data_IF_297154622372
#
_entry.id   IF_297154622372
#
_cell.length_a   1.000
_cell.length_b   1.000
_cell.length_c   1.000
_cell.angle_alpha   90.00
_cell.angle_beta   90.00
_cell.angle_gamma   90.00
#
_symmetry.space_group_name_H-M   'P 1'
#
loop_
_entity.id
_entity.type
_entity.pdbx_description
1 polymer ?
#
# COMPACT_ATOMS: atom_id res chain seq x y z
N UNK A 1 -80.74 41.69 19.80
CA UNK A 1 -81.17 41.16 18.53
C UNK A 1 -80.11 40.18 17.93
N UNK A 2 -80.77 39.17 17.91
CA UNK A 2 -80.05 38.01 16.41
C UNK A 2 -78.83 37.61 16.25
N UNK A 3 -78.01 36.83 17.13
CA UNK A 3 -76.97 35.92 16.80
C UNK A 3 -77.23 35.49 15.34
N UNK A 4 -76.42 34.80 14.30
CA UNK A 4 -76.13 33.30 14.08
C UNK A 4 -74.96 32.48 14.47
N UNK A 5 -74.66 31.87 14.88
CA UNK A 5 -74.02 30.77 14.51
C UNK A 5 -73.41 30.20 13.33
N UNK A 6 -71.78 30.27 13.87
CA UNK A 6 -70.75 29.62 12.75
C UNK A 6 -70.22 28.03 13.50
N UNK A 7 -70.21 27.90 12.22
CA UNK A 7 -69.95 25.83 12.20
C UNK A 7 -68.43 25.91 12.39
N UNK A 8 -68.29 24.30 13.27
CA UNK A 8 -66.78 24.34 13.16
C UNK A 8 -66.33 23.47 11.88
N UNK A 9 -64.97 24.24 11.41
CA UNK A 9 -64.04 23.26 10.75
C UNK A 9 -63.43 22.45 11.28
N UNK A 10 -63.87 21.11 10.81
CA UNK A 10 -62.89 19.44 11.00
C UNK A 10 -61.61 19.93 10.60
N UNK A 11 -60.72 19.96 11.16
CA UNK A 11 -59.24 19.82 10.37
C UNK A 11 -59.14 18.07 10.36
N UNK A 12 -58.69 17.66 8.99
CA UNK A 12 -58.16 16.31 9.31
C UNK A 12 -57.05 16.53 9.14
N UNK A 13 -56.75 15.88 10.38
CA UNK A 13 -54.69 15.13 10.55
C UNK A 13 -54.85 13.92 10.07
N UNK A 14 -53.64 14.18 8.88
CA UNK A 14 -53.41 12.97 7.96
C UNK A 14 -52.46 12.47 9.19
N UNK A 15 -52.53 11.76 9.19
CA UNK A 15 -51.09 10.72 10.17
C UNK A 15 -50.42 10.14 9.39
N UNK A 16 -49.09 10.95 8.92
CA UNK A 16 -48.33 9.92 8.12
C UNK A 16 -47.86 9.20 8.89
N UNK A 17 -48.32 7.52 9.04
CA UNK A 17 -47.25 6.00 9.43
C UNK A 17 -45.94 6.27 8.87
N UNK A 18 -45.01 6.45 9.45
CA UNK A 18 -43.70 5.80 9.62
C UNK A 18 -43.35 4.87 9.55
N UNK A 19 -43.61 3.91 8.24
CA UNK A 19 -43.04 2.54 8.66
C UNK A 19 -41.47 2.51 8.60
N UNK A 20 -41.22 2.15 10.01
CA UNK A 20 -40.26 1.93 10.53
C UNK A 20 -39.58 0.39 9.70
N UNK A 21 -39.01 -0.04 8.76
CA UNK A 21 -37.88 -1.01 8.13
C UNK A 21 -37.85 -1.17 9.47
N UNK A 22 -37.88 -2.79 9.91
CA UNK A 22 -37.00 -3.54 10.73
C UNK A 22 -36.22 -4.37 9.88
N UNK A 23 -34.77 -3.68 10.23
CA UNK A 23 -33.45 -4.18 9.52
C UNK A 23 -33.69 -5.46 10.64
N UNK A 24 -34.12 -6.70 9.29
CA UNK A 24 -33.41 -7.98 9.62
C UNK A 24 -32.15 -8.54 9.93
N UNK A 25 -32.18 -8.50 11.44
CA UNK A 25 -30.45 -9.43 11.79
C UNK A 25 -30.55 -10.37 11.25
N UNK A 26 -29.25 -10.60 9.82
CA UNK A 26 -29.08 -12.17 9.71
C UNK A 26 -28.01 -12.85 10.66
N UNK A 27 -28.68 -13.81 10.86
CA UNK A 27 -27.86 -14.86 12.19
C UNK A 27 -27.43 -15.52 11.29
N UNK A 28 -25.60 -16.04 10.71
CA UNK A 28 -25.24 -16.80 10.54
C UNK A 28 -24.69 -17.81 11.56
N UNK A 29 -25.23 -19.70 10.92
CA UNK A 29 -24.63 -20.25 11.70
C UNK A 29 -23.37 -21.19 11.11
N UNK A 30 -21.85 -20.58 11.38
CA UNK A 30 -20.72 -21.32 10.74
C UNK A 30 -20.78 -23.17 10.83
N UNK A 31 -21.26 -23.74 11.47
CA UNK A 31 -21.76 -24.90 11.87
C UNK A 31 -22.78 -25.61 10.59
N UNK A 32 -23.78 -24.97 9.96
CA UNK A 32 -24.31 -24.88 9.18
C UNK A 32 -24.62 -24.42 7.83
N UNK A 33 -23.52 -23.73 7.57
CA UNK A 33 -22.45 -23.41 6.13
C UNK A 33 -21.70 -24.63 6.05
N UNK A 34 -21.89 -25.18 4.93
CA UNK A 34 -21.25 -26.20 4.22
C UNK A 34 -19.86 -25.75 4.79
N UNK A 35 -19.11 -26.73 5.42
CA UNK A 35 -17.85 -26.75 5.36
C UNK A 35 -17.24 -24.86 5.02
N UNK A 36 -16.72 -24.20 6.34
CA UNK A 36 -16.82 -23.04 6.30
C UNK A 36 -15.56 -23.16 5.09
N UNK A 37 -15.40 -22.30 3.87
CA UNK A 37 -14.78 -22.53 3.13
C UNK A 37 -13.21 -21.93 3.37
N UNK A 38 -12.22 -22.49 3.76
CA UNK A 38 -10.92 -22.14 4.20
C UNK A 38 -10.63 -21.24 2.75
N UNK A 39 -10.05 -19.61 2.88
CA UNK A 39 -9.78 -18.69 2.67
C UNK A 39 -9.33 -19.56 0.73
N UNK A 40 -9.64 -20.25 -0.15
CA UNK A 40 -8.44 -20.92 -1.25
C UNK A 40 -8.03 -19.71 -1.84
N UNK A 41 -6.98 -19.16 -2.34
CA UNK A 41 -6.68 -18.00 -3.07
C UNK A 41 -6.95 -18.09 -4.20
N UNK A 42 -7.47 -17.68 -4.88
CA UNK A 42 -8.18 -17.41 -6.47
C UNK A 42 -7.24 -17.28 -7.13
N UNK A 43 -7.29 -18.19 -8.72
CA UNK A 43 -6.67 -18.05 -9.97
C UNK A 43 -6.22 -16.58 -9.97
N UNK A 44 -5.34 -15.73 -10.35
CA UNK A 44 -5.21 -14.31 -11.49
C UNK A 44 -6.11 -14.39 -12.13
N UNK A 45 -6.83 -12.93 -12.44
CA UNK A 45 -7.76 -12.91 -13.68
C UNK A 45 -6.75 -12.63 -14.68
N UNK A 46 -7.55 -13.49 -16.03
CA UNK A 46 -7.18 -13.33 -17.26
C UNK A 46 -6.61 -11.96 -17.60
N UNK A 47 -6.98 -10.79 -16.79
CA UNK A 47 -6.57 -9.31 -17.21
C UNK A 47 -5.21 -9.08 -16.29
N UNK A 48 -5.24 -9.49 -15.17
CA UNK A 48 -4.01 -9.62 -14.11
C UNK A 48 -2.87 -10.48 -14.57
N UNK A 49 -3.40 -11.56 -15.38
CA UNK A 49 -2.10 -12.62 -15.89
C UNK A 49 -1.47 -11.92 -17.11
N UNK A 50 -2.47 -11.20 -18.06
CA UNK A 50 -2.19 -10.52 -19.08
C UNK A 50 -1.22 -9.45 -18.90
N UNK A 51 -1.12 -8.51 -17.66
CA UNK A 51 -0.68 -7.63 -17.30
C UNK A 51 1.34 -7.90 -16.59
N UNK A 52 0.58 -9.18 -15.83
CA UNK A 52 2.09 -9.85 -15.16
C UNK A 52 3.07 -10.42 -16.42
N UNK A 53 2.92 -10.32 -17.40
CA UNK A 53 3.88 -10.76 -18.54
C UNK A 53 4.15 -9.77 -19.39
N UNK A 54 3.58 -8.89 -19.20
CA UNK A 54 4.04 -7.50 -19.64
C UNK A 54 5.22 -7.07 -19.52
N UNK A 55 5.25 -7.37 -17.56
CA UNK A 55 6.85 -6.74 -16.89
C UNK A 55 8.19 -7.32 -17.82
N UNK A 56 8.86 -6.64 -18.44
CA UNK A 56 10.19 -6.70 -18.50
C UNK A 56 11.55 -6.64 -18.04
N UNK A 57 12.21 -7.61 -17.52
CA UNK A 57 13.67 -7.30 -16.70
C UNK A 57 14.44 -6.73 -17.77
N UNK A 58 14.42 -6.60 -18.88
CA UNK A 58 15.45 -5.62 -19.77
C UNK A 58 14.90 -4.18 -19.66
N UNK A 59 13.82 -4.21 -19.65
CA UNK A 59 13.25 -3.07 -19.68
C UNK A 59 14.07 -2.09 -17.83
N UNK A 60 14.20 -2.85 -17.26
CA UNK A 60 14.12 -2.55 -15.81
C UNK A 60 15.56 -2.69 -15.38
N UNK A 61 16.40 -3.46 -16.17
CA UNK A 61 17.75 -3.22 -16.37
C UNK A 61 18.40 -2.33 -17.07
N UNK A 62 17.57 -1.42 -18.10
CA UNK A 62 18.26 -0.46 -18.43
C UNK A 62 17.80 0.86 -17.98
N UNK A 63 16.76 0.80 -17.03
CA UNK A 63 16.30 2.03 -16.12
C UNK A 63 17.38 1.92 -14.89
N UNK A 64 17.73 0.94 -14.09
CA UNK A 64 19.02 0.43 -13.43
C UNK A 64 20.01 1.19 -13.85
N UNK A 65 20.67 1.07 -15.15
CA UNK A 65 21.78 1.02 -15.88
C UNK A 65 21.99 2.44 -16.22
N UNK A 66 20.68 2.90 -16.69
CA UNK A 66 20.55 4.95 -16.81
C UNK A 66 20.48 5.24 -15.85
N UNK A 67 19.77 4.94 -14.09
CA UNK A 67 20.04 5.85 -13.15
C UNK A 67 21.38 5.94 -12.56
N UNK A 68 22.39 4.50 -12.64
CA UNK A 68 23.46 4.12 -12.04
C UNK A 68 24.42 5.32 -13.14
N UNK A 69 24.23 5.69 -14.31
CA UNK A 69 24.77 6.25 -15.09
C UNK A 69 25.32 7.40 -15.10
N UNK A 70 24.16 8.15 -14.19
CA UNK A 70 23.99 9.42 -13.35
C UNK A 70 25.22 9.56 -13.04
N UNK A 71 26.38 8.74 -11.96
CA UNK A 71 27.21 8.86 -11.65
C UNK A 71 27.40 8.63 -9.90
N UNK A 72 26.70 9.94 -9.37
CA UNK A 72 26.50 10.09 -7.90
C UNK A 72 24.64 10.77 -8.43
N UNK A 73 23.31 10.25 -7.10
CA UNK A 73 22.68 11.06 -7.49
C UNK A 73 22.17 11.38 -5.83
N UNK A 74 23.12 11.86 -4.69
CA UNK A 74 23.29 12.03 -3.81
C UNK A 74 22.19 13.65 -4.04
N UNK A 75 21.12 13.95 -2.99
CA UNK A 75 20.13 14.90 -2.93
C UNK A 75 20.77 16.04 -2.73
N UNK A 76 22.20 16.36 -2.41
CA UNK A 76 22.79 17.78 -2.59
C UNK A 76 24.06 17.49 -3.49
N UNK A 77 23.71 16.67 -4.59
CA UNK A 77 24.52 16.92 -5.82
C UNK A 77 23.76 18.02 -6.86
N UNK A 78 24.82 17.99 -7.89
CA UNK A 78 24.38 18.91 -8.80
C UNK A 78 22.88 18.89 -9.40
N UNK A 79 22.24 19.85 -9.66
CA UNK A 79 20.96 19.98 -10.06
C UNK A 79 20.39 20.49 -11.06
N UNK A 80 21.78 20.73 -11.99
CA UNK A 80 21.38 21.64 -13.18
C UNK A 80 22.44 21.02 -14.35
N UNK A 81 23.38 20.15 -13.94
CA UNK A 81 24.22 19.28 -14.70
C UNK A 81 22.85 18.45 -15.45
N UNK A 82 23.14 18.26 -17.07
CA UNK A 82 22.01 17.45 -17.54
C UNK A 82 22.56 16.02 -17.55
N UNK A 83 23.82 15.63 -17.25
CA UNK A 83 24.43 13.99 -17.38
C UNK A 83 24.88 13.62 -16.30
N UNK A 84 25.20 14.28 -15.26
CA UNK A 84 25.38 13.58 -13.76
C UNK A 84 24.45 14.37 -12.16
N UNK A 85 24.05 13.95 -11.33
CA UNK A 85 23.96 14.40 -10.20
C UNK A 85 22.28 14.44 -10.17
N UNK A 86 22.08 14.32 -9.04
CA UNK A 86 20.09 14.44 -8.72
C UNK A 86 19.51 14.92 -9.74
N UNK A 87 19.68 16.30 -10.70
CA UNK A 87 18.83 16.89 -11.34
C UNK A 87 19.31 15.96 -12.42
N UNK A 88 19.99 15.42 -13.40
CA UNK A 88 19.97 14.87 -14.46
C UNK A 88 19.30 13.59 -13.80
N UNK A 89 18.92 13.13 -12.95
CA UNK A 89 18.46 11.92 -12.51
C UNK A 89 16.81 11.75 -13.36
N UNK A 90 16.29 13.17 -11.67
CA UNK A 90 14.71 14.07 -11.50
C UNK A 90 14.32 13.84 -13.19
N UNK A 91 15.03 15.01 -13.91
CA UNK A 91 14.64 15.32 -15.32
C UNK A 91 14.30 14.05 -16.03
N UNK A 92 14.75 12.68 -16.25
CA UNK A 92 15.06 11.59 -17.16
C UNK A 92 13.56 11.21 -16.78
N UNK A 93 13.86 10.38 -14.94
CA UNK A 93 12.56 10.03 -14.72
C UNK A 93 11.34 10.84 -15.07
N UNK A 94 11.00 11.84 -14.59
CA UNK A 94 10.02 13.39 -15.12
C UNK A 94 10.08 12.82 -16.75
N UNK A 95 10.48 12.87 -17.66
CA UNK A 95 10.79 12.39 -19.03
C UNK A 95 10.03 10.94 -19.73
N UNK A 96 10.39 9.96 -18.63
CA UNK A 96 9.97 8.84 -18.47
C UNK A 96 8.17 8.32 -18.53
N UNK A 97 8.11 8.96 -17.36
CA UNK A 97 6.26 9.06 -16.61
C UNK A 97 5.71 10.18 -17.74
N UNK A 98 5.62 10.93 -17.61
CA UNK A 98 5.52 11.64 -19.17
C UNK A 98 5.48 10.83 -20.75
N UNK A 99 6.47 10.05 -21.11
CA UNK A 99 5.83 9.28 -22.17
C UNK A 99 4.93 8.25 -21.73
N UNK A 100 5.37 7.38 -20.82
CA UNK A 100 3.85 6.68 -19.77
C UNK A 100 2.43 7.10 -20.25
N UNK A 101 2.84 8.34 -19.57
CA UNK A 101 1.25 9.08 -18.97
C UNK A 101 0.80 9.60 -20.69
N UNK A 102 1.16 9.54 -21.92
CA UNK A 102 0.57 9.63 -23.48
C UNK A 102 0.01 8.43 -23.42
N UNK A 103 0.16 7.04 -23.37
CA UNK A 103 -0.37 6.24 -23.20
C UNK A 103 -1.66 5.89 -22.24
N UNK A 104 -2.38 6.53 -21.21
CA UNK A 104 -3.37 6.55 -20.52
C UNK A 104 -4.87 7.21 -21.16
N UNK A 105 -4.47 8.05 -22.23
CA UNK A 105 -6.01 8.55 -22.93
C UNK A 105 -6.21 10.40 -21.87
N UNK A 106 -5.02 10.24 -21.24
CA UNK A 106 -5.08 11.89 -20.18
C UNK A 106 -5.59 11.59 -19.04
N UNK A 107 -5.56 9.91 -18.83
CA UNK A 107 -5.87 9.64 -16.73
C UNK A 107 -4.43 9.76 -16.28
N UNK A 108 -3.77 9.58 -16.81
CA UNK A 108 -2.20 9.94 -15.93
C UNK A 108 -2.02 11.49 -16.09
N UNK A 109 -1.62 12.16 -14.92
CA UNK A 109 -0.70 13.19 -14.89
C UNK A 109 0.47 12.96 -14.19
N UNK A 110 1.42 14.07 -14.77
CA UNK A 110 2.91 13.74 -13.85
C UNK A 110 3.37 15.10 -13.45
N UNK A 111 3.31 15.38 -12.21
CA UNK A 111 4.05 16.17 -11.53
C UNK A 111 5.19 16.21 -11.00
N UNK A 112 5.73 17.59 -10.84
CA UNK A 112 7.47 17.86 -10.19
C UNK A 112 6.57 18.05 -8.91
N UNK A 113 6.96 17.87 -7.71
CA UNK A 113 6.60 18.86 -6.85
C UNK A 113 7.69 18.73 -6.06
N UNK A 114 8.31 20.02 -6.55
CA UNK A 114 9.35 20.57 -5.83
C UNK A 114 8.88 21.54 -4.36
N UNK A 115 10.51 21.85 -3.45
CA UNK A 115 9.88 23.05 -2.40
C UNK A 115 11.86 22.38 -2.17
N UNK A 116 12.11 23.87 -1.01
CA UNK A 116 13.48 24.05 -0.57
C UNK A 116 13.36 23.46 1.14
N UNK A 117 13.82 22.48 1.04
CA UNK A 117 14.31 21.82 2.20
C UNK A 117 14.89 22.98 3.23
N UNK A 118 14.72 23.59 4.16
CA UNK A 118 15.34 24.08 5.06
C UNK A 118 16.72 23.37 5.81
N UNK A 119 17.61 23.74 6.22
CA UNK A 119 18.34 23.23 6.84
C UNK A 119 18.37 22.07 7.74
N UNK A 120 18.94 21.08 8.44
CA UNK A 120 18.84 19.91 9.28
C UNK A 120 19.52 18.73 8.99
N UNK A 121 19.33 17.67 9.59
CA UNK A 121 20.02 16.86 10.00
C UNK A 121 20.85 16.61 8.34
N UNK A 122 21.84 16.27 8.18
CA UNK A 122 22.21 15.74 6.65
C UNK A 122 22.00 16.50 5.46
N UNK A 123 21.30 18.05 5.90
CA UNK A 123 20.98 19.00 4.41
C UNK A 123 21.45 20.39 5.45
N UNK A 124 22.79 20.90 5.09
CA UNK A 124 23.12 21.82 6.06
C UNK A 124 23.03 23.20 5.43
N UNK A 125 22.09 23.16 4.14
CA UNK A 125 21.79 24.53 3.61
C UNK A 125 20.64 24.09 2.78
N UNK A 126 20.05 25.40 2.83
CA UNK A 126 18.43 25.22 2.07
C UNK A 126 18.70 24.68 0.44
N UNK A 127 18.25 23.42 0.38
CA UNK A 127 18.18 22.61 -0.70
C UNK A 127 17.04 22.13 -1.56
N UNK A 128 17.29 22.08 -3.00
CA UNK A 128 15.66 22.04 -3.54
C UNK A 128 15.38 20.74 -3.46
N UNK A 129 14.37 20.24 -3.30
CA UNK A 129 14.22 18.62 -2.82
C UNK A 129 13.09 18.68 -4.14
N UNK A 130 12.51 17.39 -4.96
CA UNK A 130 11.74 17.50 -6.12
C UNK A 130 11.27 15.85 -5.97
N UNK A 131 10.18 15.39 -5.79
CA UNK A 131 9.28 14.62 -6.00
C UNK A 131 9.13 14.04 -7.70
N UNK A 132 8.78 13.01 -8.28
CA UNK A 132 8.19 12.84 -9.73
C UNK A 132 6.78 12.21 -9.21
N UNK A 133 5.96 12.69 -9.84
CA UNK A 133 4.57 12.25 -8.90
C UNK A 133 3.83 12.12 -10.21
N UNK A 134 3.58 10.25 -10.64
CA UNK A 134 2.44 10.55 -11.67
C UNK A 134 1.01 9.64 -11.11
N UNK A 135 0.31 10.08 -11.12
CA UNK A 135 -1.28 10.28 -10.74
C UNK A 135 -1.94 9.42 -11.71
N UNK A 136 -2.35 8.02 -11.84
CA UNK A 136 -3.64 7.45 -12.67
C UNK A 136 -4.75 7.55 -12.15
N UNK A 137 -5.06 8.39 -12.77
CA UNK A 137 -7.04 8.76 -12.03
C UNK A 137 -7.54 7.64 -11.66
N UNK A 138 -8.15 6.90 -11.08
CA UNK A 138 -9.56 5.48 -10.97
C UNK A 138 -10.45 5.85 -11.81
N UNK A 139 -11.56 5.27 -12.31
CA UNK A 139 -12.91 5.28 -12.97
C UNK A 139 -13.90 5.52 -12.35
N UNK A 140 -14.05 4.69 -11.30
CA UNK A 140 -15.19 4.64 -10.38
C UNK A 140 -15.06 5.24 -8.85
N UNK A 141 -13.75 4.82 -8.00
CA UNK A 141 -13.43 5.07 -7.19
C UNK A 141 -12.55 6.44 -7.27
N UNK A 142 -12.44 7.46 -7.66
CA UNK A 142 -11.04 8.38 -7.75
C UNK A 142 -10.68 8.49 -6.58
N UNK A 143 -11.41 8.87 -5.41
CA UNK A 143 -10.90 9.67 -4.00
C UNK A 143 -10.14 8.70 -3.29
N UNK A 144 -10.31 7.32 -3.61
CA UNK A 144 -9.15 6.21 -3.35
C UNK A 144 -8.19 6.39 -3.52
N UNK A 145 -6.97 6.20 -3.01
CA UNK A 145 -5.70 6.12 -3.64
C UNK A 145 -4.92 4.81 -2.79
N UNK A 146 -4.18 4.72 -4.18
CA UNK A 146 -2.74 3.57 -3.54
C UNK A 146 -1.37 3.80 -4.25
N UNK A 147 -0.76 4.18 -3.09
CA UNK A 147 0.43 4.65 -3.69
C UNK A 147 1.56 3.51 -3.72
N UNK A 148 2.51 3.50 -4.56
CA UNK A 148 3.97 2.84 -4.79
C UNK A 148 4.98 3.54 -5.07
N UNK A 149 5.84 3.60 -4.29
CA UNK A 149 7.21 4.15 -4.41
C UNK A 149 8.38 3.49 -4.28
N UNK A 150 9.99 4.53 -4.83
CA UNK A 150 10.76 3.83 -4.32
C UNK A 150 12.00 5.64 -4.88
N UNK A 151 13.27 5.47 -3.97
CA UNK A 151 13.56 6.90 -4.09
C UNK A 151 14.78 6.75 -4.90
N UNK A 152 15.03 8.18 -5.30
CA UNK A 152 15.17 7.89 -6.98
C UNK A 152 17.63 8.79 -6.38
N UNK A 153 17.28 8.99 -5.20
CA UNK A 153 18.39 9.76 -4.72
C UNK A 153 19.34 8.66 -4.17
N UNK A 154 20.71 8.89 -3.90
CA UNK A 154 21.69 7.47 -3.57
C UNK A 154 22.70 8.15 -2.85
N UNK A 155 23.69 7.21 -1.83
CA UNK A 155 24.43 7.73 -1.52
C UNK A 155 26.04 6.50 -1.06
N UNK A 156 27.47 7.62 -1.32
CA UNK A 156 28.57 6.91 -0.89
C UNK A 156 28.52 6.00 0.63
N UNK A 157 29.66 5.96 1.49
CA UNK A 157 29.56 5.09 2.75
C UNK A 157 29.77 6.59 3.72
N UNK A 158 30.11 8.07 3.04
CA UNK A 158 30.05 9.23 3.72
C UNK A 158 28.76 9.93 3.03
N UNK A 159 27.49 9.86 4.44
CA UNK A 159 26.43 10.13 3.77
C UNK A 159 26.47 11.95 3.51
N UNK A 160 27.46 12.51 3.65
CA UNK A 160 27.41 14.01 3.03
C UNK A 160 28.49 13.76 2.09
N UNK A 161 28.42 12.82 1.27
CA UNK A 161 29.66 12.96 -0.02
C UNK A 161 28.58 13.53 -0.75
N UNK A 162 28.28 14.09 -1.62
CA UNK A 162 27.66 14.48 -2.82
C UNK A 162 28.72 14.68 -4.16
N UNK A 163 30.11 13.93 -4.15
CA UNK A 163 30.65 13.99 -5.27
C UNK A 163 31.65 13.12 -5.93
N UNK A 164 31.49 12.47 -5.14
CA UNK A 164 31.97 11.00 -5.01
C UNK A 164 30.98 10.40 -6.19
N UNK A 165 31.30 8.76 -7.18
CA UNK A 165 30.67 8.09 -7.40
C UNK A 165 29.51 7.19 -6.37
N UNK A 166 28.67 7.23 -6.49
CA UNK A 166 27.71 6.71 -5.51
C UNK A 166 26.30 5.86 -6.48
N UNK A 167 26.61 5.42 -7.50
CA UNK A 167 25.79 4.25 -8.49
C UNK A 167 24.54 3.84 -7.48
N UNK A 168 24.25 3.68 -6.77
CA UNK A 168 22.70 3.13 -5.85
C UNK A 168 21.75 2.56 -6.81
N UNK A 169 22.65 0.86 -7.39
CA UNK A 169 22.04 0.44 -8.17
C UNK A 169 20.71 -0.44 -7.91
N UNK A 170 20.95 -0.75 -6.57
CA UNK A 170 19.99 -1.78 -5.92
C UNK A 170 19.81 -0.60 -4.55
N UNK A 171 20.00 0.43 -4.15
CA UNK A 171 19.74 1.21 -3.41
C UNK A 171 20.00 2.75 -4.07
N UNK A 172 18.83 3.32 -4.79
CA UNK A 172 17.28 2.49 -4.40
C UNK A 172 16.78 3.10 -6.52
N UNK A 173 17.98 2.57 -7.28
CA UNK A 173 17.85 2.32 -8.32
C UNK A 173 16.70 1.36 -8.83
N UNK A 174 17.08 0.37 -8.30
CA UNK A 174 15.91 -1.14 -8.23
C UNK A 174 14.52 -1.02 -7.76
N UNK A 175 14.29 -0.14 -6.64
CA UNK A 175 12.59 0.24 -7.01
C UNK A 175 12.32 1.25 -7.61
N UNK A 176 13.12 2.16 -8.07
CA UNK A 176 12.44 3.22 -9.04
C UNK A 176 12.34 2.50 -10.18
N UNK A 177 12.83 1.50 -10.99
CA UNK A 177 12.51 0.87 -11.67
C UNK A 177 11.28 0.20 -11.84
N UNK A 178 10.76 -0.33 -10.79
CA UNK A 178 9.82 -1.13 -10.18
C UNK A 178 8.87 0.20 -10.65
N UNK A 179 8.54 1.08 -9.94
CA UNK A 179 7.41 2.48 -10.14
C UNK A 179 7.90 2.46 -11.56
N UNK A 180 8.82 2.40 -12.14
CA UNK A 180 8.59 3.27 -13.57
C UNK A 180 8.06 1.81 -14.53
N UNK A 181 8.46 0.82 -14.34
CA UNK A 181 7.53 -0.07 -15.04
C UNK A 181 6.36 -0.55 -15.02
N UNK A 182 5.64 -0.24 -13.46
CA UNK A 182 4.21 -0.37 -12.89
C UNK A 182 3.76 0.89 -13.76
N UNK A 183 4.29 2.14 -13.59
CA UNK A 183 3.82 2.74 -14.45
C UNK A 183 3.33 2.90 -16.12
N UNK A 184 4.71 2.26 -16.76
CA UNK A 184 4.06 1.71 -17.94
C UNK A 184 2.92 0.57 -18.15
N UNK A 185 2.86 -0.22 -17.73
CA UNK A 185 2.10 -0.91 -17.69
C UNK A 185 0.87 -0.78 -17.55
N UNK A 186 0.63 -0.03 -16.54
CA UNK A 186 -0.78 0.27 -15.54
C UNK A 186 -1.30 1.48 -16.55
N UNK A 187 -0.56 2.80 -17.04
CA UNK A 187 -0.69 3.99 -17.75
C UNK A 187 -2.05 3.07 -18.84
N UNK A 188 -1.88 2.28 -19.64
CA UNK A 188 -3.00 2.28 -20.57
C UNK A 188 -4.52 1.37 -20.58
N UNK A 189 -4.20 1.11 -18.88
CA UNK A 189 -5.31 0.04 -18.17
C UNK A 189 -6.47 0.99 -17.35
N UNK A 190 -7.74 0.77 -17.48
CA UNK A 190 -8.47 1.57 -16.35
C UNK A 190 -8.22 0.84 -14.99
N UNK A 191 -8.35 1.83 -14.24
CA UNK A 191 -8.84 1.34 -12.89
C UNK A 191 -9.94 1.92 -11.97
N UNK A 192 -10.27 1.19 -11.07
CA UNK A 192 -11.74 1.53 -10.22
C UNK A 192 -10.56 2.60 -9.44
N UNK A 193 -9.81 2.10 -8.53
CA UNK A 193 -9.31 3.37 -7.91
C UNK A 193 -7.96 3.87 -8.51
N UNK A 194 -7.86 5.11 -7.57
CA UNK A 194 -6.54 6.19 -7.96
C UNK A 194 -5.18 5.22 -7.84
N UNK A 195 -4.29 5.46 -8.86
CA UNK A 195 -2.83 4.86 -8.57
C UNK A 195 -1.78 5.57 -8.81
N UNK A 196 -1.27 6.15 -7.75
CA UNK A 196 -0.02 7.02 -7.62
C UNK A 196 1.75 6.35 -7.91
N UNK A 197 2.26 6.73 -8.56
CA UNK A 197 4.11 6.20 -8.66
C UNK A 197 4.69 7.10 -8.64
N UNK A 198 5.51 7.15 -7.57
CA UNK A 198 6.45 7.92 -7.05
C UNK A 198 8.15 7.75 -6.82
N UNK A 199 8.58 8.37 -7.83
CA UNK A 199 9.89 8.85 -7.13
C UNK A 199 10.21 10.06 -6.19
N UNK A 200 10.24 9.41 -5.32
CA UNK A 200 10.63 10.48 -3.74
C UNK A 200 12.43 10.73 -4.13
N UNK A 201 13.02 11.87 -3.39
CA UNK A 201 14.23 12.12 -3.07
C UNK A 201 14.47 12.68 -1.57
N UNK A 202 15.86 12.72 -1.21
CA UNK A 202 15.47 12.94 -0.15
C UNK A 202 15.68 12.09 1.22
N UNK A 203 15.53 10.52 0.70
CA UNK A 203 15.19 9.43 1.66
C UNK A 203 17.03 9.04 2.43
N UNK A 204 17.48 9.27 1.60
CA UNK A 204 19.16 9.23 2.46
C UNK A 204 19.29 10.38 3.56
N UNK A 205 19.08 11.32 3.32
CA UNK A 205 19.32 12.58 3.81
C UNK A 205 17.87 12.58 5.61
N UNK A 206 17.01 11.95 5.46
CA UNK A 206 16.11 11.85 6.37
C UNK A 206 14.79 11.56 5.51
N UNK A 207 14.22 10.83 4.68
CA UNK A 207 13.10 10.76 4.12
C UNK A 207 12.02 11.69 4.05
N UNK A 208 12.92 12.78 3.24
CA UNK A 208 12.26 14.27 3.25
C UNK A 208 11.13 14.42 2.15
N UNK A 209 11.49 13.00 1.21
CA UNK A 209 10.57 13.31 -0.44
C UNK A 209 9.12 12.48 0.20
N UNK A 210 9.04 11.39 1.01
CA UNK A 210 8.22 10.79 1.58
C UNK A 210 7.94 11.50 2.46
N UNK A 211 8.23 12.23 3.50
CA UNK A 211 7.64 13.17 4.54
C UNK A 211 6.78 14.07 3.80
N UNK A 212 7.12 14.62 2.74
CA UNK A 212 6.59 16.25 2.30
C UNK A 212 5.08 15.27 1.47
N UNK A 213 5.25 14.46 0.55
CA UNK A 213 4.17 13.40 0.04
C UNK A 213 3.26 12.97 0.61
N UNK A 214 3.62 12.37 1.54
CA UNK A 214 2.35 12.27 2.81
C UNK A 214 1.88 13.25 3.37
N UNK A 215 2.40 14.50 3.42
CA UNK A 215 1.99 15.32 4.64
C UNK A 215 1.52 16.32 3.60
N UNK A 216 1.51 16.44 2.22
CA UNK A 216 0.29 17.11 0.79
C UNK A 216 -0.86 15.89 0.62
N UNK A 217 -0.94 14.88 1.22
CA UNK A 217 -1.93 13.92 0.93
C UNK A 217 -2.57 14.06 2.42
N UNK A 218 -2.05 14.47 3.64
CA UNK A 218 -2.80 14.51 4.91
C UNK A 218 -3.62 16.02 4.66
N UNK A 219 -3.01 17.10 4.26
CA UNK A 219 -3.34 18.18 4.32
C UNK A 219 -4.55 18.66 2.82
N UNK A 220 -4.37 17.60 2.22
CA UNK A 220 -5.64 17.26 0.88
C UNK A 220 -6.84 16.38 1.52
N UNK A 221 -6.65 15.66 3.00
CA UNK A 221 -7.33 14.91 3.39
C UNK A 221 -7.63 13.67 2.73
N UNK A 222 -7.00 13.25 1.65
CA UNK A 222 -6.80 12.48 0.52
C UNK A 222 -6.94 11.05 1.36
N UNK A 223 -7.85 9.90 0.88
CA UNK A 223 -8.26 8.72 1.01
C UNK A 223 -6.96 7.77 0.71
N UNK A 224 -6.15 7.99 1.34
CA UNK A 224 -4.96 7.06 0.75
C UNK A 224 -5.19 5.48 2.17
N UNK A 225 -5.38 4.62 1.16
CA UNK A 225 -5.65 3.24 1.59
C UNK A 225 -5.04 2.06 1.43
N UNK A 226 -3.28 2.37 1.23
CA UNK A 226 -2.13 1.87 0.74
C UNK A 226 -1.22 2.94 -0.09
N UNK A 227 -0.24 1.98 1.45
CA UNK A 227 1.59 2.85 0.56
C UNK A 227 2.48 1.57 0.47
N UNK A 228 3.09 1.50 -0.76
CA UNK A 228 4.56 0.45 -0.56
C UNK A 228 5.33 1.41 -0.86
N UNK A 229 6.33 1.09 0.11
CA UNK A 229 8.00 1.67 -0.89
C UNK A 229 8.41 0.34 -1.26
N UNK A 230 9.48 0.48 -2.68
CA UNK A 230 10.30 -0.66 -2.82
C UNK A 230 11.69 0.02 -2.51
N UNK A 231 12.42 -0.80 -1.91
CA UNK A 231 13.83 -0.51 -1.30
C UNK A 231 14.73 -1.64 -1.16
N UNK A 232 15.70 -1.42 -1.81
CA UNK A 232 16.70 -2.27 -2.11
C UNK A 232 16.00 -3.57 -2.34
N UNK A 233 15.46 -3.66 -3.25
CA UNK A 233 14.75 -4.82 -4.39
C UNK A 233 15.52 -5.55 -5.62
N UNK A 234 16.93 -5.69 -5.73
CA UNK A 234 17.23 -5.42 -6.83
C UNK A 234 18.50 -6.59 -7.05
N UNK A 235 18.81 -7.40 -5.63
CA UNK A 235 19.27 -8.54 -5.17
C UNK A 235 18.86 -9.66 -4.78
N UNK A 236 19.11 -10.89 -5.00
CA UNK A 236 18.42 -12.57 -4.60
C UNK A 236 19.19 -12.88 -3.91
N UNK A 237 20.97 -12.56 -3.93
CA UNK A 237 22.12 -12.99 -3.31
C UNK A 237 22.61 -12.17 -2.01
N UNK A 238 22.72 -12.98 -1.01
CA UNK A 238 23.33 -12.54 0.35
C UNK A 238 24.98 -11.85 0.26
N UNK A 239 25.28 -11.79 1.25
CA UNK A 239 26.65 -11.76 1.92
C UNK A 239 27.56 -12.55 1.80
N UNK A 240 27.00 -13.82 2.61
CA UNK A 240 27.68 -15.30 2.22
C UNK A 240 27.59 -15.67 1.04
N UNK A 241 26.99 -15.25 0.23
CA UNK A 241 26.37 -15.71 -1.66
C UNK A 241 25.53 -16.92 -1.46
N UNK A 242 24.74 -16.97 -0.58
CA UNK A 242 23.24 -17.83 -0.69
C UNK A 242 22.15 -16.92 -1.60
N UNK A 243 21.45 -17.84 -2.25
CA UNK A 243 20.58 -16.99 -2.83
C UNK A 243 19.48 -17.83 -2.57
N UNK A 244 18.15 -16.36 -2.83
CA UNK A 244 16.92 -16.79 -2.67
C UNK A 244 16.00 -15.41 -3.51
N UNK A 245 16.08 -16.33 -4.92
CA UNK A 245 15.58 -15.61 -6.16
C UNK A 245 13.56 -15.78 -6.08
N UNK A 246 13.36 -15.96 -5.07
CA UNK A 246 11.76 -16.56 -5.14
C UNK A 246 11.16 -16.26 -3.70
N UNK A 247 11.27 -14.98 -3.15
CA UNK A 247 11.32 -14.66 -1.98
C UNK A 247 11.26 -13.25 -1.66
N UNK A 248 10.46 -12.49 -1.46
CA UNK A 248 10.33 -10.69 -1.42
C UNK A 248 9.65 -10.67 0.22
N UNK A 249 10.45 -10.01 0.77
CA UNK A 249 10.07 -9.82 2.35
C UNK A 249 9.38 -8.20 1.89
N UNK A 250 8.28 -8.37 2.84
CA UNK A 250 7.17 -7.31 3.34
C UNK A 250 7.00 -6.87 4.44
N UNK A 251 7.46 -5.93 5.04
CA UNK A 251 7.47 -5.12 6.39
C UNK A 251 6.40 -4.57 6.57
N UNK A 252 5.59 -4.83 7.41
CA UNK A 252 3.87 -3.99 7.93
C UNK A 252 3.93 -4.42 9.65
N UNK A 253 3.75 -3.01 9.86
CA UNK A 253 3.83 -3.00 11.90
C UNK A 253 1.99 -3.89 11.79
N UNK A 254 2.50 -4.18 13.28
CA UNK A 254 1.06 -5.00 13.61
C UNK A 254 0.51 -3.69 14.72
N UNK A 255 1.32 -2.73 15.00
CA UNK A 255 0.51 -2.44 15.83
C UNK A 255 0.66 -0.57 15.13
N UNK A 256 -0.14 0.31 15.13
CA UNK A 256 0.12 1.29 14.52
C UNK A 256 1.11 2.36 15.15
N UNK A 257 1.63 2.62 14.17
CA UNK A 257 2.79 3.63 14.70
C UNK A 257 1.83 5.03 15.03
N UNK A 258 1.00 5.67 14.77
CA UNK A 258 0.10 6.75 15.00
C UNK A 258 -0.95 6.73 15.52
N UNK A 259 -1.10 5.53 16.61
CA UNK A 259 -2.41 5.33 17.37
C UNK A 259 -2.19 6.09 19.01
N UNK A 260 -3.30 6.81 19.24
CA UNK A 260 -3.09 6.94 20.33
C UNK A 260 -3.04 6.13 21.92
N UNK A 261 -3.03 6.93 22.79
CA UNK A 261 -2.85 6.25 23.96
C UNK A 261 -4.03 5.69 24.11
N UNK A 262 -5.27 5.78 23.88
CA UNK A 262 -7.06 5.40 23.95
C UNK A 262 -7.20 4.42 22.79
N UNK A 263 -6.64 4.27 21.87
CA UNK A 263 -6.39 2.94 20.80
C UNK A 263 -5.16 2.19 21.27
N UNK A 264 -4.44 2.89 22.04
CA UNK A 264 -3.52 1.65 22.24
C UNK A 264 -4.21 0.78 23.91
N UNK A 265 -5.11 1.62 24.45
CA UNK A 265 -5.31 0.51 25.59
C UNK A 265 -6.74 -0.33 24.81
N UNK A 266 -7.37 0.36 24.05
CA UNK A 266 -8.44 -0.48 23.29
C UNK A 266 -7.59 -1.69 22.72
N UNK A 267 -6.78 -1.52 21.36
CA UNK A 267 -6.01 -2.46 20.82
C UNK A 267 -5.73 -3.60 22.00
N UNK A 268 -4.97 -3.41 22.82
CA UNK A 268 -4.75 -4.23 24.25
C UNK A 268 -5.51 -5.31 25.07
N UNK A 269 -6.46 -4.29 25.00
CA UNK A 269 -7.55 -4.65 25.87
C UNK A 269 -8.65 -6.23 24.59
N UNK A 270 -8.04 -6.16 23.05
CA UNK A 270 -9.13 -6.74 22.31
C UNK A 270 -7.81 -8.07 21.85
N UNK A 271 -6.34 -8.13 22.04
CA UNK A 271 -5.67 -8.89 21.49
C UNK A 271 -5.13 -7.97 19.94
N UNK A 272 -4.86 -6.60 19.65
CA UNK A 272 -4.85 -6.24 18.36
C UNK A 272 -3.62 -6.07 17.90
N UNK A 273 -2.78 -6.81 18.63
CA UNK A 273 -1.12 -6.50 18.26
C UNK A 273 -0.70 -6.57 17.33
N UNK A 274 -1.35 -7.37 16.59
CA UNK A 274 -1.16 -7.90 14.90
C UNK A 274 -2.33 -7.69 13.35
N UNK A 275 -2.76 -6.43 14.50
CA UNK A 275 -3.91 -6.15 13.24
C UNK A 275 -3.96 -5.01 12.74
N UNK A 276 -3.14 -4.20 12.68
CA UNK A 276 -3.29 -2.99 12.22
C UNK A 276 -3.56 -3.05 11.07
N UNK A 277 -3.75 -1.69 10.47
CA UNK A 277 -4.67 -1.69 8.80
C UNK A 277 -3.38 -1.80 7.84
N UNK A 278 -2.32 -1.96 8.16
CA UNK A 278 -0.61 -1.86 7.73
C UNK A 278 -0.66 -3.88 6.94
N UNK A 279 -0.97 -4.51 8.59
CA UNK A 279 -0.85 -5.33 8.91
C UNK A 279 -2.11 -6.58 7.68
N UNK A 280 -3.32 -5.65 7.75
CA UNK A 280 -4.22 -6.12 6.67
C UNK A 280 -3.60 -5.92 5.60
N UNK A 281 -3.53 -4.93 4.85
CA UNK A 281 -2.99 -4.78 3.53
C UNK A 281 -1.76 -5.64 3.63
N UNK A 282 -0.65 -6.27 4.43
CA UNK A 282 0.05 -6.91 3.85
C UNK A 282 -0.42 -8.52 3.79
N UNK A 283 -1.62 -8.84 4.59
CA UNK A 283 -2.44 -9.96 4.31
C UNK A 283 -3.03 -10.01 2.89
N UNK A 284 -3.50 -9.29 2.69
CA UNK A 284 -4.01 -9.10 1.60
C UNK A 284 -2.78 -8.65 -0.09
N UNK A 285 -1.93 -8.22 0.21
CA UNK A 285 -0.95 -8.45 -0.78
C UNK A 285 -0.48 -10.18 -1.10
N UNK A 286 -0.19 -10.44 0.35
CA UNK A 286 -0.03 -12.27 -0.05
C UNK A 286 -1.39 -13.13 -0.28
N UNK A 287 -2.12 -12.57 -0.07
CA UNK A 287 -3.29 -13.34 -1.07
C UNK A 287 -3.66 -13.16 -2.16
N UNK A 288 -3.02 -11.79 -2.66
CA UNK A 288 -3.61 -11.57 -4.30
C UNK A 288 -1.99 -11.79 -5.22
N UNK A 289 -0.87 -11.58 -4.48
CA UNK A 289 0.40 -11.87 -5.40
C UNK A 289 0.15 -13.51 -5.51
N UNK A 290 -0.57 -14.35 -6.66
CA UNK A 290 0.03 -16.05 -6.67
C UNK A 290 1.31 -16.21 -6.64
N UNK A 291 2.32 -16.87 -5.62
CA UNK A 291 3.27 -17.47 -6.54
C UNK A 291 3.54 -18.11 -7.81
N UNK A 292 2.59 -18.96 -8.53
CA UNK A 292 2.69 -19.44 -9.39
C UNK A 292 2.54 -18.27 -10.71
N UNK A 293 1.57 -17.00 -10.81
CA UNK A 293 1.87 -16.40 -11.47
C UNK A 293 2.84 -14.97 -11.65
N UNK A 294 3.39 -14.99 -10.31
CA UNK A 294 4.19 -13.53 -10.11
C UNK A 294 5.59 -14.26 -9.71
N UNK A 295 5.90 -15.47 -9.53
CA UNK A 295 7.20 -16.00 -9.54
C UNK A 295 8.01 -15.88 -8.32
N UNK A 296 6.93 -15.35 -7.20
CA UNK A 296 7.56 -14.75 -6.20
C UNK A 296 6.47 -15.08 -5.10
N UNK A 297 7.43 -15.47 -3.77
CA UNK A 297 6.64 -15.68 -2.41
C UNK A 297 6.42 -14.63 -1.73
N UNK A 298 5.54 -13.63 -1.15
CA UNK A 298 5.53 -12.70 -0.11
C UNK A 298 5.95 -13.09 1.22
N UNK A 299 6.96 -12.65 2.06
CA UNK A 299 7.03 -13.08 3.59
C UNK A 299 6.92 -12.25 3.66
N UNK A 300 5.66 -12.01 4.87
CA UNK A 300 5.46 -11.13 5.26
C UNK A 300 6.56 -10.97 6.73
N UNK A 301 6.88 -9.41 7.02
CA UNK A 301 7.62 -9.64 8.28
C UNK A 301 6.87 -8.69 9.46
N UNK A 302 6.49 -9.01 10.77
CA UNK A 302 5.60 -8.52 11.48
C UNK A 302 6.87 -7.46 12.41
N UNK A 303 7.44 -6.52 11.76
CA UNK A 303 7.84 -5.55 12.20
C UNK A 303 7.74 -3.87 11.25
N UNK A 304 7.66 -3.44 11.68
CA UNK A 304 8.10 -2.13 11.06
C UNK A 304 8.11 -1.60 10.11
N UNK A 305 9.94 -1.95 10.27
CA UNK A 305 11.29 -2.04 9.35
C UNK A 305 11.99 -3.06 10.06
N UNK A 306 13.65 -3.03 9.29
CA UNK A 306 14.43 -3.76 9.30
C UNK A 306 14.77 -3.23 10.62
N UNK A 307 15.99 -4.03 11.92
CA UNK A 307 16.35 -3.78 12.95
C UNK A 307 16.65 -2.51 12.96
N UNK A 308 16.08 -1.28 14.13
CA UNK A 308 17.24 0.13 14.06
C UNK A 308 16.83 0.93 12.50
N UNK A 309 16.15 0.33 11.55
CA UNK A 309 16.32 0.97 10.22
C UNK A 309 14.78 1.54 10.02
N UNK A 310 14.59 2.50 8.93
CA UNK A 310 13.79 3.16 8.42
C UNK A 310 13.64 3.26 7.01
N UNK A 311 12.79 3.71 6.01
CA UNK A 311 12.08 4.32 5.05
C UNK A 311 10.78 4.72 4.71
N UNK A 312 10.97 4.61 2.97
CA UNK A 312 9.49 6.12 2.90
C UNK A 312 8.28 6.10 3.30
N UNK A 313 8.10 4.47 3.84
CA UNK A 313 6.55 3.97 4.42
C UNK A 313 6.36 4.79 5.55
N UNK A 314 7.44 4.93 6.34
CA UNK A 314 7.22 5.65 8.02
C UNK A 314 6.63 7.21 8.05
N UNK A 315 6.85 7.74 6.73
CA UNK A 315 6.17 9.15 7.02
C UNK A 315 4.72 9.28 6.42
N UNK A 316 4.23 7.70 5.82
CA UNK A 316 2.80 7.78 5.63
C UNK A 316 2.56 6.81 7.13
N UNK A 317 3.11 5.94 7.37
CA UNK A 317 2.66 5.65 9.28
C UNK A 317 2.44 6.58 10.00
N UNK A 318 2.87 7.56 10.27
CA UNK A 318 2.94 8.72 10.93
C UNK A 318 1.97 9.31 11.29
N UNK A 319 0.97 9.34 9.69
CA UNK A 319 -0.26 10.16 9.19
C UNK A 319 -1.01 9.65 9.13
N UNK A 320 -0.96 7.88 9.95
CA UNK A 320 -2.27 7.26 9.78
C UNK A 320 -2.55 6.33 8.69
N UNK A 321 -1.78 6.91 7.44
CA UNK A 321 -1.96 5.77 6.25
C UNK A 321 -0.94 4.57 6.57
N UNK A 322 -2.21 3.43 6.19
CA UNK A 322 -1.67 2.03 5.87
C UNK A 322 -0.21 1.77 4.96
N UNK A 323 0.78 1.35 5.52
CA UNK A 323 1.84 1.70 4.48
C UNK A 323 2.79 0.55 4.89
N UNK A 324 3.43 -0.14 3.65
CA UNK A 324 4.93 -1.11 4.26
C UNK A 324 6.04 -1.25 3.41
N UNK A 325 7.02 -2.03 3.71
CA UNK A 325 8.05 -1.92 2.63
C UNK A 325 8.06 -2.99 2.25
N UNK A 326 8.49 -3.18 0.63
CA UNK A 326 8.89 -4.28 -0.27
C UNK A 326 10.53 -4.36 0.39
N UNK A 327 11.57 -5.46 0.13
CA UNK A 327 12.82 -5.45 0.32
C UNK A 327 13.29 -6.63 0.05
N UNK A 328 14.52 -6.97 -0.43
CA UNK A 328 14.58 -8.12 -0.87
C UNK A 328 15.37 -9.28 0.20
N UNK A 329 15.71 -10.44 -0.11
CA UNK A 329 15.46 -11.43 1.40
C UNK A 329 16.78 -11.56 1.79
N UNK A 330 17.82 -11.16 1.65
CA UNK A 330 19.09 -10.73 2.23
C UNK A 330 19.75 -10.01 1.73
N UNK A 331 20.31 -8.92 2.65
CA UNK A 331 21.16 -8.16 1.76
C UNK A 331 22.43 -8.11 1.95
N UNK A 332 23.11 -7.22 0.83
CA UNK A 332 24.88 -7.73 0.58
C UNK A 332 25.62 -6.25 1.01
N UNK A 333 26.04 -6.14 2.54
CA UNK A 333 26.31 -5.11 2.71
C UNK A 333 27.99 -4.70 2.27
N UNK A 334 28.12 -5.31 1.67
CA UNK A 334 29.59 -4.43 0.35
C UNK A 334 29.18 -3.97 -0.76
N UNK A 335 27.78 -4.27 -1.21
CA UNK A 335 27.06 -3.48 -1.92
C UNK A 335 26.32 -2.48 -2.00
N UNK A 336 25.91 -2.25 -0.43
CA UNK A 336 25.10 -1.11 0.19
C UNK A 336 26.14 -0.22 0.92
N UNK A 337 25.34 1.14 0.34
CA UNK A 337 26.45 2.66 1.02
C UNK A 337 28.00 2.37 0.92
N UNK A 338 28.31 1.72 0.23
CA UNK A 338 29.79 1.63 -0.30
C UNK A 338 30.39 2.76 -1.39
N UNK A 339 31.35 3.39 -0.70
CA UNK A 339 32.35 3.93 -2.43
C UNK A 339 32.61 3.04 -3.15
N UNK A 340 32.75 3.23 -4.33
CA UNK A 340 33.06 2.17 -5.54
C UNK A 340 34.41 1.71 -5.35
N UNK A 341 35.01 0.23 -4.81
CA UNK A 341 36.40 0.88 -4.93
C UNK A 341 36.91 -1.05 -4.80
N UNK A 342 38.06 -1.15 -4.68
CA UNK A 342 38.41 -2.66 -4.64
C UNK A 342 39.36 -2.78 -3.52
N UNK A 343 39.29 -3.61 -2.46
CA UNK A 343 40.02 -4.55 -1.36
C UNK A 343 39.89 -5.70 -1.52
N UNK A 344 41.42 -6.03 -1.29
CA UNK A 344 41.84 -7.37 -1.70
C UNK A 344 41.43 -8.21 -2.71
N UNK A 345 40.93 -7.60 -4.06
CA UNK A 345 40.51 -7.94 -5.26
C UNK A 345 38.66 -8.52 -4.96
N UNK A 346 38.55 -7.50 -3.95
CA UNK A 346 36.77 -7.42 -3.85
C UNK A 346 36.20 -6.31 -3.89
N UNK A 347 35.16 -6.74 -4.97
CA UNK A 347 34.53 -4.96 -5.60
C UNK A 347 33.99 -5.16 -4.33
N UNK A 348 33.85 -3.39 -4.08
CA UNK A 348 32.44 -2.84 -3.16
C UNK A 348 32.01 -1.56 -3.72
N UNK A 349 30.71 -1.09 -3.12
CA UNK A 349 29.84 -0.62 -4.44
C UNK A 349 28.70 -0.84 -4.70
N UNK A 350 27.36 0.05 -4.90
CA UNK A 350 26.22 -0.41 -5.06
C UNK A 350 26.15 -0.39 -7.16
N UNK A 351 26.46 -1.33 -7.38
CA UNK A 351 27.27 -1.30 -9.13
C UNK A 351 25.81 -2.20 -9.77
N UNK A 352 25.21 -1.94 -10.87
CA UNK A 352 24.21 -3.16 -11.52
C UNK A 352 24.73 -4.63 -11.84
N UNK A 353 26.03 -4.66 -11.79
CA UNK A 353 26.18 -5.88 -11.78
C UNK A 353 26.05 -7.02 -11.27
N UNK A 354 25.68 -6.59 -9.65
CA UNK A 354 24.98 -7.14 -8.40
C UNK A 354 23.75 -7.28 -8.79
N UNK A 355 23.05 -6.69 -9.69
CA UNK A 355 21.68 -6.64 -9.23
C UNK A 355 21.06 -8.30 -10.24
N UNK A 356 19.87 -8.60 -10.25
CA UNK A 356 19.21 -9.95 -10.43
C UNK A 356 17.98 -9.31 -11.34
N UNK A 357 18.00 -8.57 -12.30
CA UNK A 357 17.18 -8.22 -12.76
C UNK A 357 15.96 -9.06 -12.81
N UNK A 358 15.81 -10.23 -13.40
CA UNK A 358 14.89 -11.25 -13.58
C UNK A 358 14.31 -11.20 -11.84
N UNK A 359 14.81 -11.02 -10.84
CA UNK A 359 14.27 -10.93 -9.31
C UNK A 359 13.45 -10.00 -9.16
N UNK A 360 13.77 -8.17 -10.09
CA UNK A 360 13.40 -7.34 -9.65
C UNK A 360 12.32 -7.30 -10.47
N UNK A 361 12.59 -7.95 -11.97
CA UNK A 361 10.86 -8.30 -12.23
C UNK A 361 9.81 -9.15 -11.78
N UNK A 362 10.26 -9.83 -10.69
CA UNK A 362 9.41 -10.71 -9.80
C UNK A 362 8.86 -9.84 -8.94
N UNK A 363 9.52 -8.98 -8.43
CA UNK A 363 9.15 -7.76 -7.42
C UNK A 363 8.18 -6.91 -8.01
N UNK A 364 8.73 -6.65 -9.14
CA UNK A 364 7.67 -5.87 -9.79
C UNK A 364 5.81 -6.52 -10.36
N UNK A 365 5.99 -7.62 -10.36
CA UNK A 365 4.76 -8.24 -10.41
C UNK A 365 4.22 -8.56 -9.33
N UNK A 366 4.64 -8.89 -8.42
CA UNK A 366 4.39 -8.68 -6.90
C UNK A 366 3.45 -7.19 -6.92
N UNK A 367 4.31 -6.49 -6.87
CA UNK A 367 3.36 -4.47 -6.77
C UNK A 367 2.64 -4.70 -8.14
N UNK A 368 2.50 -5.05 -9.21
CA UNK A 368 1.78 -5.32 -10.20
C UNK A 368 0.46 -6.08 -9.84
N UNK A 369 0.76 -6.98 -8.86
CA UNK A 369 -0.76 -7.80 -8.54
C UNK A 369 -1.46 -7.08 -7.46
N UNK A 370 -0.80 -6.77 -6.37
CA UNK A 370 -1.32 -5.87 -5.03
C UNK A 370 -2.17 -4.67 -5.32
N UNK A 371 -1.12 -3.80 -6.39
CA UNK A 371 -1.97 -2.64 -6.97
C UNK A 371 -3.37 -2.49 -7.75
N UNK A 372 -3.16 -3.30 -8.68
CA UNK A 372 -4.67 -4.06 -9.25
C UNK A 372 -5.20 -4.56 -8.76
N UNK A 373 -5.03 -5.25 -8.04
CA UNK A 373 -6.37 -5.93 -7.57
C UNK A 373 -6.78 -5.11 -6.27
N UNK A 374 -5.93 -4.36 -5.34
CA UNK A 374 -6.83 -3.42 -4.77
C UNK A 374 -7.55 -1.76 -5.60
N UNK A 375 -6.78 -1.79 -6.88
CA UNK A 375 -7.81 -1.15 -7.61
C UNK A 375 -9.19 -1.35 -8.08
N UNK A 376 -9.25 -2.56 -8.20
CA UNK A 376 -10.26 -3.30 -9.27
C UNK A 376 -11.36 -3.98 -7.87
N UNK A 377 -10.79 -4.33 -6.43
CA UNK A 377 -11.55 -4.45 -5.65
C UNK A 377 -12.32 -2.93 -4.67
N UNK A 378 -13.29 -3.72 -4.05
CA UNK A 378 -14.26 -2.25 -3.13
C UNK A 378 -12.95 -1.99 -1.79
N UNK A 379 -13.21 -0.86 -1.58
CA UNK A 379 -12.06 -0.32 -0.25
C UNK A 379 -12.33 -0.90 0.98
N UNK A 380 -11.67 -1.10 1.94
CA UNK A 380 -11.83 -1.69 3.36
C UNK A 380 -13.16 -1.06 4.11
N UNK A 381 -13.70 -1.64 4.15
CA UNK A 381 -15.18 -1.44 5.24
C UNK A 381 -14.84 0.10 6.39
N UNK A 382 -15.49 0.79 6.49
CA UNK A 382 -15.26 1.58 7.72
C UNK A 382 -16.04 1.26 8.79
N UNK A 383 -15.96 1.82 10.08
CA UNK A 383 -16.85 1.79 10.90
C UNK A 383 -17.10 0.43 11.43
N UNK A 384 -16.46 -0.27 11.16
CA UNK A 384 -16.70 -1.72 11.61
C UNK A 384 -15.90 -2.13 13.06
N UNK A 385 -17.01 -2.58 14.00
CA UNK A 385 -17.14 -2.89 15.15
C UNK A 385 -17.70 -4.33 15.78
N UNK A 386 -17.16 -4.93 16.51
CA UNK A 386 -18.26 -5.46 17.72
C UNK A 386 -19.10 -4.83 18.23
N UNK A 387 -19.95 -5.05 18.51
CA UNK A 387 -20.66 -5.05 19.36
C UNK A 387 -20.88 -6.19 21.24
N UNK A 388 -20.70 -5.09 21.96
CA UNK A 388 -20.45 -5.72 23.35
C UNK A 388 -21.13 -4.95 24.39
N UNK A 389 -22.42 -4.47 24.24
CA UNK A 389 -23.18 -4.14 25.37
C UNK A 389 -23.97 -5.19 25.02
N UNK A 390 -24.29 -6.42 24.96
CA UNK A 390 -24.57 -7.74 25.84
C UNK A 390 -23.56 -8.71 25.70
N UNK A 391 -23.15 -9.61 26.76
CA UNK A 391 -22.59 -10.84 27.15
C UNK A 391 -23.67 -12.00 26.44
N UNK A 392 -22.70 -12.32 24.70
CA UNK A 392 -23.22 -13.59 24.67
C UNK A 392 -22.04 -14.35 23.83
N UNK A 393 -22.29 -15.57 23.79
CA UNK A 393 -21.58 -16.58 23.14
C UNK A 393 -21.46 -16.23 21.66
N UNK A 394 -22.63 -15.42 20.87
CA UNK A 394 -22.47 -15.11 19.77
C UNK A 394 -21.83 -13.55 19.36
N UNK A 395 -21.50 -13.32 18.21
CA UNK A 395 -20.84 -12.38 18.00
C UNK A 395 -21.50 -11.40 17.15
N UNK A 396 -21.64 -10.33 17.47
CA UNK A 396 -22.64 -8.99 16.72
C UNK A 396 -21.49 -8.26 15.86
N UNK A 397 -21.27 -7.86 14.97
CA UNK A 397 -20.42 -6.98 13.75
C UNK A 397 -21.54 -6.12 12.99
N UNK A 398 -21.29 -4.90 13.38
CA UNK A 398 -21.61 -3.95 12.43
C UNK A 398 -20.19 -2.99 11.45
N UNK A 399 -21.48 -2.25 10.48
CA UNK A 399 -20.28 -1.34 9.22
C UNK A 399 -20.58 -0.69 9.02
N UNK A 400 -19.98 0.77 8.41
CA UNK A 400 -20.73 0.94 7.51
C UNK A 400 -20.64 0.73 5.55
N UNK A 401 -21.54 1.13 4.94
CA UNK A 401 -21.74 0.33 3.91
C UNK A 401 -20.91 1.02 2.79
N UNK A 402 -20.37 0.59 2.11
CA UNK A 402 -19.52 1.11 0.77
C UNK A 402 -20.36 1.68 -0.38
N UNK A 403 -19.83 3.02 -0.50
CA UNK A 403 -20.20 3.64 -1.90
C UNK A 403 -19.89 3.31 -3.52
N UNK A 404 -18.60 1.97 -3.53
CA UNK A 404 -18.66 1.39 -4.59
C UNK A 404 -20.31 1.23 -5.54
N UNK A 405 -20.11 1.27 -6.90
CA UNK A 405 -21.53 1.52 -7.75
C UNK A 405 -21.48 -0.46 -8.32
N UNK A 406 -20.50 -1.01 -7.90
CA UNK A 406 -20.49 -2.64 -7.79
C UNK A 406 -20.27 -3.45 -7.18
N UNK A 407 -20.25 -2.79 -5.57
CA UNK A 407 -20.74 -3.72 -4.18
C UNK A 407 -21.69 -4.60 -4.57
N UNK A 408 -21.37 -5.67 -4.21
CA UNK A 408 -22.57 -7.18 -3.98
C UNK A 408 -22.43 -7.44 -2.52
N UNK A 409 -21.82 -7.26 -1.52
CA UNK A 409 -22.10 -7.61 -0.55
C UNK A 409 -20.24 -7.31 0.88
N UNK A 410 -20.84 -8.24 1.66
CA UNK A 410 -19.60 -8.13 2.52
C UNK A 410 -19.07 -9.51 2.58
N UNK A 411 -18.05 -10.09 3.70
CA UNK A 411 -17.54 -11.36 3.95
C UNK A 411 -17.35 -10.87 5.39
N UNK A 412 -17.92 -11.63 6.20
CA UNK A 412 -17.25 -12.01 7.56
C UNK A 412 -16.24 -12.70 7.27
N UNK A 413 -14.89 -12.78 7.50
CA UNK A 413 -13.70 -13.38 7.86
C UNK A 413 -13.61 -13.94 9.56
N UNK A 414 -12.85 -14.91 9.94
CA UNK A 414 -12.14 -15.06 11.06
C UNK A 414 -11.14 -16.31 11.31
N UNK A 415 -10.41 -16.03 12.53
CA UNK A 415 -9.16 -16.96 12.60
C UNK A 415 -9.04 -17.13 13.63
N UNK A 416 -8.35 -18.20 14.73
CA UNK A 416 -7.93 -18.55 15.23
C UNK A 416 -6.61 -17.36 16.23
N UNK A 417 -6.52 -17.28 17.49
CA UNK A 417 -6.14 -16.53 17.45
C UNK A 417 -4.78 -16.89 17.29
N UNK A 418 -4.24 -17.47 17.24
CA UNK A 418 -2.96 -18.41 16.76
C UNK A 418 -2.59 -18.46 15.62
N UNK A 419 -3.35 -18.26 14.96
CA UNK A 419 -3.16 -17.82 13.46
C UNK A 419 -2.81 -16.39 12.47
N UNK A 420 -1.76 -16.62 11.66
CA UNK A 420 -1.33 -15.42 11.20
C UNK A 420 -2.61 -14.69 10.22
N UNK A 421 -2.94 -15.75 9.26
CA UNK A 421 -3.86 -15.10 8.56
C UNK A 421 -5.31 -15.80 8.96
N UNK A 422 -6.51 -15.24 8.10
CA UNK A 422 -7.45 -15.33 8.01
C UNK A 422 -8.17 -16.58 7.33
N UNK A 423 -8.64 -17.70 8.06
CA UNK A 423 -8.87 -18.80 7.69
C UNK A 423 -9.87 -19.14 7.33
N UNK A 424 -11.39 -18.57 7.64
CA UNK A 424 -12.38 -18.98 7.13
C UNK A 424 -12.83 -17.37 6.60
N UNK A 425 -14.19 -17.60 6.05
CA UNK A 425 -14.99 -16.80 5.62
C UNK A 425 -16.39 -16.96 5.63
N UNK A 426 -17.47 -16.06 5.66
CA UNK A 426 -18.83 -16.39 4.81
C UNK A 426 -19.49 -15.10 4.20
N UNK A 427 -20.13 -15.06 3.26
CA UNK A 427 -20.71 -13.98 2.59
C UNK A 427 -22.02 -13.87 3.29
N UNK A 428 -22.38 -12.83 3.80
CA UNK A 428 -23.35 -11.99 4.60
C UNK A 428 -24.08 -10.83 4.03
N UNK A 429 -23.85 -11.44 2.39
CA UNK A 429 -24.69 -10.21 1.39
C UNK A 429 -24.80 -8.49 1.69
N UNK A 430 -25.48 -7.84 0.88
CA UNK A 430 -25.66 -6.40 1.33
C UNK A 430 -25.97 -5.82 2.39
N UNK A 431 -25.62 -5.88 3.42
CA UNK A 431 -25.78 -5.62 4.70
C UNK A 431 -25.09 -4.96 5.70
N UNK A 432 -25.02 -3.93 6.47
CA UNK A 432 -24.15 -3.31 7.63
C UNK A 432 -24.37 -3.91 8.57
N UNK A 433 -24.63 -5.44 9.23
CA UNK A 433 -25.09 -5.90 10.54
C UNK A 433 -25.22 -7.60 10.42
N UNK A 434 -24.20 -8.10 10.99
CA UNK A 434 -24.35 -9.80 10.76
C UNK A 434 -24.22 -10.48 12.29
N UNK A 435 -25.22 -11.40 12.56
CA UNK A 435 -24.56 -11.77 13.95
C UNK A 435 -23.86 -13.52 13.97
N UNK A 436 -22.65 -13.75 14.37
CA UNK A 436 -22.01 -14.81 14.25
C UNK A 436 -22.34 -15.63 15.28
N UNK A 437 -22.77 -17.39 15.15
CA UNK A 437 -22.79 -17.99 16.13
C UNK A 437 -20.93 -18.58 16.64
N UNK A 438 -20.63 -17.37 16.95
CA UNK A 438 -19.01 -17.95 17.28
C UNK A 438 -18.57 -16.79 18.51
N UNK A 439 -18.17 -17.40 19.24
CA UNK A 439 -17.81 -16.04 20.72
C UNK A 439 -15.94 -15.32 20.01
N UNK A 440 -16.13 -13.76 20.22
CA UNK A 440 -15.55 -13.61 19.81
C UNK A 440 -14.28 -13.51 20.60
N UNK A 441 -14.35 -14.12 22.06
CA UNK A 441 -13.37 -14.70 23.21
C UNK A 441 -12.48 -15.49 22.59
N UNK A 442 -13.20 -16.38 21.65
CA UNK A 442 -12.09 -17.74 20.82
C UNK A 442 -11.28 -17.33 19.97
N UNK A 443 -12.11 -15.87 18.85
CA UNK A 443 -11.71 -16.11 17.33
C UNK A 443 -11.01 -14.37 17.44
N UNK A 444 -10.47 -14.38 16.68
CA UNK A 444 -10.39 -12.69 15.76
C UNK A 444 -11.78 -12.94 14.64
N UNK A 445 -12.03 -11.43 14.41
CA UNK A 445 -13.02 -11.28 13.61
C UNK A 445 -12.39 -10.36 12.52
N UNK A 446 -13.08 -10.03 11.55
CA UNK A 446 -12.96 -8.85 10.41
C UNK A 446 -14.04 -9.17 9.38
N UNK A 447 -14.16 -8.01 8.75
CA UNK A 447 -15.02 -7.52 7.78
C UNK A 447 -14.16 -7.09 6.40
N UNK A 448 -15.01 -7.45 5.18
CA UNK A 448 -13.93 -7.21 3.75
C UNK A 448 -15.53 -6.69 3.06
N UNK A 449 -15.00 -6.08 2.10
CA UNK A 449 -16.26 -5.78 0.96
C UNK A 449 -15.90 -6.46 -0.13
N UNK A 450 -16.94 -7.20 -1.44
CA UNK A 450 -17.14 -7.57 -2.37
C UNK A 450 -17.72 -7.17 -3.33
N UNK A 451 -17.15 -6.99 -4.71
CA UNK A 451 -17.90 -6.49 -6.14
C UNK A 451 -18.82 -7.63 -6.54
N UNK A 452 -19.83 -7.29 -7.57
CA UNK A 452 -20.14 -8.46 -8.36
C UNK A 452 -19.15 -9.00 -9.29
N UNK A 453 -17.77 -8.74 -9.49
CA UNK A 453 -16.98 -9.44 -10.50
C UNK A 453 -16.55 -10.35 -8.74
N UNK A 454 -16.69 -10.34 -7.82
CA UNK A 454 -16.14 -11.61 -6.62
C UNK A 454 -15.15 -11.37 -6.17
N UNK A 455 -14.02 -10.12 -6.59
CA UNK A 455 -13.07 -9.89 -5.80
C UNK A 455 -13.50 -9.18 -4.66
N UNK A 456 -12.67 -9.46 -3.52
CA UNK A 456 -12.37 -8.78 -2.50
C UNK A 456 -11.30 -7.89 -1.91
N UNK A 457 -12.06 -6.93 -1.41
CA UNK A 457 -11.18 -6.03 -0.38
C UNK A 457 -10.08 -6.24 0.80
N UNK A 458 -9.32 -5.33 1.05
CA UNK A 458 -8.94 -5.49 2.09
C UNK A 458 -9.85 -5.53 3.46
N UNK A 459 -9.25 -6.45 4.42
CA UNK A 459 -10.35 -7.11 5.88
C UNK A 459 -9.88 -5.64 6.56
N UNK A 460 -11.37 -4.99 7.20
CA UNK A 460 -11.22 -4.25 8.17
C UNK A 460 -10.91 -5.27 9.58
N UNK A 461 -10.75 -4.82 10.37
CA UNK A 461 -10.23 -5.34 11.79
C UNK A 461 -11.36 -4.39 12.77
N UNK A 462 -12.23 -5.18 13.53
CA UNK A 462 -13.38 -4.41 14.03
C UNK A 462 -13.11 -4.01 15.53
N UNK A 463 -13.22 -2.37 15.78
CA UNK A 463 -13.35 -2.26 17.13
C UNK A 463 -14.28 -2.72 17.55
N UNK A 464 -14.35 -2.94 19.41
CA UNK A 464 -15.42 -2.56 20.19
C UNK A 464 -15.99 -1.77 20.40
N UNK A 465 -17.56 -2.03 20.28
CA UNK A 465 -18.93 -1.10 20.54
C UNK A 465 -19.08 -0.72 21.72
N UNK A 466 -18.50 -0.13 21.98
CA UNK A 466 -19.17 0.24 23.69
C UNK A 466 -20.31 0.57 23.85
#
# INVERSE_FOLDING_TARGET
MANPKGTPRRTLLTGAAATAAAATVQTVNPAAAAEPDRLAPRPPSRELRALLREIDHRRIEATVRRLAAFGTRHTLSDQDDPERGIGAARDWILARMREYARTSDGRMTVDLQSWVQPPGPRVPAPTRISNVVATLRGATSPDRVYVVSGHYDSRASDPMDHTSDAPGADDDASGVAVVLELARVLAPRRTGATLVFAAVAGEEQGLYGAAHLAQSYKDQQADVQGMFTNDIVGSSTADDGSRDPHTIRLFAEGVPTSETPQEADVRRSVGGENDSPSRQLARFVREVADPDATGMKVRVIYRRDRYLRSGDHIPFLERAYPAGRFTEPAEDYAHQHQDVRIVDGKQYGDLPEFCDFPFVARVARVNAAALWSLAQAPGTPRGAKIVTTALTNATELVWERGGEPDLAGYEVVWRETTSPEWTHAVHVGDVTRCTVDLSKDNVFFGVRAVNRAGLRGPVAFPAPQR
#
